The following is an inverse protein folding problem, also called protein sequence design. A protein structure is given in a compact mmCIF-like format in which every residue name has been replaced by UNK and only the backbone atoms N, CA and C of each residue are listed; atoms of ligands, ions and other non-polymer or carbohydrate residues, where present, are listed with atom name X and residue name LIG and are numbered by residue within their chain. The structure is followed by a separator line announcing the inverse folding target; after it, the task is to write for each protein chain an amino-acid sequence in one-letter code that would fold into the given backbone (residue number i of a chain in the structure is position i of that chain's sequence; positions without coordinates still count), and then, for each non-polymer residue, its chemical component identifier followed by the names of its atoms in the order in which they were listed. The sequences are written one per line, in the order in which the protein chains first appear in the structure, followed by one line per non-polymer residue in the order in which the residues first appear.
data_IF_601669850561
#
_entry.id   IF_601669850561
#
_cell.length_a   1.000
_cell.length_b   1.000
_cell.length_c   1.000
_cell.angle_alpha   90.00
_cell.angle_beta   90.00
_cell.angle_gamma   90.00
#
_symmetry.space_group_name_H-M   'P 1'
#
loop_
_entity.id
_entity.type
_entity.pdbx_description
1 polymer ?
#
# COMPACT_ATOMS: atom_id res chain seq x y z
N UNK A 1 -38.35 -6.72 -1.61
CA UNK A 1 -37.39 -6.87 -0.11
C UNK A 1 -36.19 -5.47 -1.05
N UNK A 2 -36.24 -4.50 -0.29
CA UNK A 2 -34.83 -3.88 -0.46
C UNK A 2 -33.54 -4.48 0.28
N UNK A 3 -32.65 -5.02 -0.28
CA UNK A 3 -31.13 -5.23 0.23
C UNK A 3 -30.79 -4.34 1.36
N UNK A 4 -30.93 -4.58 2.52
CA UNK A 4 -30.05 -3.22 2.84
C UNK A 4 -28.92 -2.69 2.39
N UNK A 5 -28.81 -1.14 2.41
CA UNK A 5 -27.40 -1.41 1.59
C UNK A 5 -26.32 -1.44 2.66
N UNK A 6 -26.43 -1.61 3.73
CA UNK A 6 -25.33 -2.10 4.51
C UNK A 6 -24.62 -3.65 3.91
N UNK A 7 -24.99 -4.07 3.21
CA UNK A 7 -24.86 -5.52 3.11
C UNK A 7 -24.61 -5.46 1.49
N UNK A 8 -24.73 -4.14 0.99
CA UNK A 8 -24.19 -3.70 -0.81
C UNK A 8 -22.61 -3.49 -0.59
N UNK A 9 -21.62 -4.46 -1.19
CA UNK A 9 -20.02 -4.43 -0.75
C UNK A 9 -20.23 -3.10 -1.83
N UNK A 10 -20.60 -2.47 -2.65
CA UNK A 10 -20.57 -1.40 -3.35
C UNK A 10 -20.02 0.07 -2.47
N UNK A 11 -20.82 -0.38 -1.62
CA UNK A 11 -20.97 0.92 -0.66
C UNK A 11 -20.30 1.06 0.33
N UNK A 12 -19.32 -0.24 0.82
CA UNK A 12 -18.25 -0.16 1.86
C UNK A 12 -17.01 0.41 1.38
N UNK A 13 -16.35 0.77 0.39
CA UNK A 13 -15.62 1.11 0.24
C UNK A 13 -15.59 2.42 -0.83
N UNK A 14 -14.97 3.89 -0.48
CA UNK A 14 -15.12 4.57 -1.48
C UNK A 14 -13.65 4.79 -1.29
N UNK A 15 -13.54 5.83 -2.65
CA UNK A 15 -12.01 6.04 -3.23
C UNK A 15 -11.61 7.44 -2.56
N UNK A 16 -10.29 7.45 -2.18
CA UNK A 16 -9.71 8.73 -1.50
C UNK A 16 -8.60 9.71 -2.48
N UNK A 17 -8.62 10.54 -2.08
CA UNK A 17 -7.71 11.36 -2.93
C UNK A 17 -6.10 10.72 -2.64
N UNK A 18 -5.21 10.61 -3.78
CA UNK A 18 -4.15 9.57 -4.12
C UNK A 18 -3.11 10.57 -2.92
N UNK A 19 -3.69 11.69 -3.31
CA UNK A 19 -2.15 12.83 -2.61
C UNK A 19 -2.67 13.21 -1.17
N UNK A 20 -3.11 12.58 -0.50
CA UNK A 20 -4.02 13.01 0.82
C UNK A 20 -2.77 12.41 1.53
N UNK A 21 -2.03 13.05 2.65
CA UNK A 21 -0.40 13.24 3.74
C UNK A 21 -0.96 11.42 3.85
N UNK A 22 -1.95 10.86 4.50
CA UNK A 22 -2.49 9.84 5.10
C UNK A 22 -2.69 8.60 4.11
N UNK A 23 -2.71 8.93 2.61
CA UNK A 23 -2.67 7.89 1.81
C UNK A 23 -1.00 7.83 1.19
N UNK A 24 -0.33 8.77 1.05
CA UNK A 24 0.85 8.44 0.56
C UNK A 24 1.45 8.15 1.83
N UNK A 25 1.42 7.98 3.49
CA UNK A 25 2.07 7.61 4.38
C UNK A 25 2.01 6.35 4.41
N UNK A 26 0.32 5.71 3.77
CA UNK A 26 0.07 4.41 4.27
C UNK A 26 0.54 3.75 3.09
N UNK A 27 1.30 4.25 1.55
CA UNK A 27 2.04 3.69 0.54
C UNK A 27 3.21 3.38 1.20
N UNK A 28 3.98 4.62 1.42
CA UNK A 28 5.47 4.60 2.18
C UNK A 28 5.59 3.02 3.31
N UNK A 29 4.70 3.43 4.42
CA UNK A 29 4.46 2.33 5.66
C UNK A 29 4.45 1.22 5.02
N UNK A 30 3.57 0.66 3.94
CA UNK A 30 3.43 -0.82 2.81
C UNK A 30 5.37 -1.21 2.60
N UNK A 31 5.71 -0.56 1.70
CA UNK A 31 6.73 -0.39 1.63
C UNK A 31 8.52 -0.82 2.02
N UNK A 32 7.60 0.47 3.08
CA UNK A 32 8.96 0.19 4.24
C UNK A 32 8.89 -1.45 4.95
N UNK A 33 7.56 -1.80 5.22
CA UNK A 33 7.35 -2.92 5.90
C UNK A 33 7.50 -4.20 5.27
N UNK A 34 7.52 -4.01 3.78
CA UNK A 34 7.69 -5.37 3.07
C UNK A 34 9.39 -5.77 2.79
N UNK A 35 9.96 -3.92 2.60
CA UNK A 35 11.69 -4.34 2.83
C UNK A 35 11.97 -4.90 4.34
N UNK A 36 11.35 -4.38 5.50
CA UNK A 36 11.80 -5.10 6.78
C UNK A 36 11.66 -6.63 6.67
N UNK A 37 10.64 -6.89 6.07
CA UNK A 37 10.12 -8.67 6.31
C UNK A 37 11.39 -9.00 4.93
N UNK A 38 11.83 -8.62 3.73
CA UNK A 38 12.56 -9.07 2.81
C UNK A 38 13.88 -9.07 4.14
N UNK A 39 14.62 -8.07 4.44
CA UNK A 39 15.53 -7.99 5.55
C UNK A 39 15.45 -8.79 6.39
N UNK A 40 14.65 -9.62 7.39
CA UNK A 40 14.49 -10.87 8.22
C UNK A 40 14.44 -11.70 7.91
N UNK A 41 14.36 -12.22 6.43
CA UNK A 41 14.35 -13.48 5.91
C UNK A 41 15.63 -13.45 5.26
N UNK A 42 16.41 -12.49 5.39
CA UNK A 42 17.79 -12.68 4.38
C UNK A 42 17.85 -12.63 3.01
N UNK A 43 16.81 -12.22 2.36
CA UNK A 43 16.92 -11.73 0.65
C UNK A 43 16.73 -10.87 0.29
N UNK A 44 17.24 -9.69 1.31
CA UNK A 44 17.60 -8.56 1.01
C UNK A 44 19.10 -8.67 -0.40
N UNK A 45 19.51 -9.97 -0.22
CA UNK A 45 21.02 -10.36 -1.03
C UNK A 45 20.43 -10.43 -2.48
N UNK A 46 18.96 -11.07 -2.61
CA UNK A 46 18.93 -11.77 -3.58
C UNK A 46 17.26 -10.50 -4.50
N UNK A 47 16.72 -9.90 -3.40
CA UNK A 47 15.74 -9.03 -3.65
C UNK A 47 16.51 -7.94 -3.58
N UNK A 48 16.44 -6.76 -4.54
CA UNK A 48 17.11 -5.42 -3.90
C UNK A 48 15.70 -4.20 -2.92
N UNK A 49 16.45 -3.70 -2.52
CA UNK A 49 15.46 -2.73 -1.24
C UNK A 49 14.69 -2.14 -2.51
N UNK A 50 13.53 -2.17 -1.81
CA UNK A 50 12.37 -1.56 -2.69
C UNK A 50 12.30 0.32 -2.38
N UNK A 51 11.83 0.82 -3.32
CA UNK A 51 11.86 2.19 -2.60
C UNK A 51 10.47 2.58 -3.38
N UNK A 52 9.91 3.63 -2.61
CA UNK A 52 8.48 4.09 -2.92
C UNK A 52 8.69 5.23 -3.99
N UNK A 53 7.53 4.65 -5.25
CA UNK A 53 7.37 5.60 -6.32
C UNK A 53 6.17 6.86 -5.82
N UNK A 54 4.93 5.85 -6.18
CA UNK A 54 3.57 6.58 -5.95
C UNK A 54 2.60 5.88 -5.27
N UNK A 55 1.41 6.22 -5.12
CA UNK A 55 0.53 5.63 -5.01
C UNK A 55 -0.45 5.25 -5.95
N UNK A 56 -0.90 3.65 -6.78
CA UNK A 56 -1.69 3.82 -8.06
C UNK A 56 -3.17 3.94 -7.30
N UNK A 57 -3.67 3.78 -6.44
CA UNK A 57 -5.13 3.42 -6.08
C UNK A 57 -5.12 3.49 -4.59
N UNK A 58 -6.26 3.89 -4.06
CA UNK A 58 -6.73 4.06 -2.93
C UNK A 58 -8.21 3.85 -2.32
N UNK A 59 -8.49 3.14 -1.36
CA UNK A 59 -10.11 2.76 -0.67
C UNK A 59 -10.40 3.05 0.57
N UNK A 60 -10.79 3.53 0.98
CA UNK A 60 -10.92 3.84 2.33
C UNK A 60 -12.54 2.82 2.43
N UNK A 61 -12.72 2.31 3.91
CA UNK A 61 -13.46 1.83 4.26
C UNK A 61 -14.71 2.79 5.10
N UNK A 62 -16.02 2.72 4.86
CA UNK A 62 -16.81 3.84 5.06
C UNK A 62 -16.82 3.73 6.73
N UNK A 63 -17.13 2.40 7.29
CA UNK A 63 -17.31 2.43 8.99
C UNK A 63 -16.52 1.86 9.46
N UNK A 64 -14.97 1.50 9.28
CA UNK A 64 -13.91 0.85 9.77
C UNK A 64 -12.60 1.61 9.71
N UNK A 65 -11.63 2.30 10.28
CA UNK A 65 -10.47 3.18 10.03
C UNK A 65 -9.50 1.70 9.03
N UNK A 66 -9.93 1.25 8.29
CA UNK A 66 -9.23 0.59 7.33
C UNK A 66 -9.12 1.44 5.77
N UNK A 67 -7.52 1.29 5.57
CA UNK A 67 -7.35 2.07 3.79
C UNK A 67 -6.24 0.80 3.39
N UNK A 68 -7.08 0.51 2.06
CA UNK A 68 -6.47 -0.25 0.72
C UNK A 68 -5.65 0.51 0.64
N UNK A 69 -4.18 0.44 -0.45
CA UNK A 69 -3.58 0.90 -1.00
C UNK A 69 -2.83 0.01 -2.13
N UNK A 70 -2.95 0.19 -3.13
CA UNK A 70 -1.89 0.06 -4.08
C UNK A 70 -0.58 1.31 -4.46
N UNK A 71 0.28 0.27 -3.96
CA UNK A 71 1.51 1.00 -4.15
C UNK A 71 2.62 0.56 -5.23
N UNK A 72 2.59 1.68 -5.87
CA UNK A 72 4.50 1.29 -7.15
C UNK A 72 5.52 1.43 -6.35
N UNK A 73 6.52 0.91 -6.44
CA UNK A 73 8.07 0.59 -6.24
C UNK A 73 8.80 0.14 -7.02
N UNK A 74 10.19 0.70 -7.10
CA UNK A 74 10.88 0.30 -7.98
C UNK A 74 12.23 -0.39 -6.94
N UNK A 75 13.21 -1.22 -7.80
CA UNK A 75 14.26 -1.65 -7.26
C UNK A 75 15.44 -0.08 -6.83
N UNK A 76 15.74 0.19 -5.82
CA UNK A 76 16.25 0.92 -4.76
C UNK A 76 18.32 0.78 -5.90
N UNK A 77 18.74 2.10 -6.09
CA UNK A 77 19.81 2.12 -7.01
C UNK A 77 21.30 1.58 -5.81
N UNK A 78 21.33 1.07 -4.61
CA UNK A 78 22.47 1.20 -3.58
C UNK A 78 22.86 -0.04 -4.49
N UNK A 79 21.99 -1.69 -4.57
CA UNK A 79 22.93 -3.02 -5.17
C UNK A 79 23.70 -3.27 -6.32
N UNK A 80 23.60 -2.10 -7.20
CA UNK A 80 24.17 -2.24 -8.68
C UNK A 80 25.94 -2.20 -8.17
N UNK A 81 26.45 -2.26 -7.58
CA UNK A 81 28.14 -2.20 -6.96
C UNK A 81 28.63 -2.97 -5.92
N UNK A 82 28.49 -4.27 -5.71
CA UNK A 82 29.14 -5.04 -4.96
C UNK A 82 29.34 -6.44 -5.93
#
# INVERSE_FOLDING_TARGET
MEVDEWYCLCYTWKDVMLDSDRVQQAGRTVIDTVNRFLESENISNICAKLEFTKVLSAKSHVRKDVLIVASEASPSHDNAQR
#
